data_IF_124612226416
#
_entry.id   IF_124612226416
#
_cell.length_a   1.000
_cell.length_b   1.000
_cell.length_c   1.000
_cell.angle_alpha   90.00
_cell.angle_beta   90.00
_cell.angle_gamma   90.00
#
_symmetry.space_group_name_H-M   'P 1'
#
loop_
_entity.id
_entity.type
_entity.pdbx_description
1 polymer ?
#
# COMPACT_ATOMS: atom_id res chain seq x y z
N UNK A 1 -14.33 -12.64 26.75
CA UNK A 1 -15.65 -12.89 28.10
C UNK A 1 -16.09 -11.45 27.36
N UNK A 2 -17.41 -10.93 26.44
CA UNK A 2 -17.97 -9.54 26.87
C UNK A 2 -18.74 -9.40 28.36
N UNK A 3 -18.37 -8.73 28.78
CA UNK A 3 -19.76 -8.81 29.95
C UNK A 3 -20.90 -8.19 29.91
N UNK A 4 -22.10 -9.09 30.14
CA UNK A 4 -23.18 -8.62 29.46
C UNK A 4 -23.21 -7.38 30.67
N UNK A 5 -23.56 -6.35 30.00
CA UNK A 5 -24.47 -5.15 30.30
C UNK A 5 -25.55 -5.21 29.89
N UNK A 6 -26.55 -5.39 31.18
CA UNK A 6 -27.82 -5.20 31.29
C UNK A 6 -28.63 -3.86 31.74
N UNK A 7 -29.29 -3.47 30.60
CA UNK A 7 -30.10 -1.84 31.15
C UNK A 7 -31.53 -2.72 31.29
N UNK A 8 -31.95 -1.90 33.03
CA UNK A 8 -33.43 -2.04 33.14
C UNK A 8 -34.03 -0.67 32.96
N UNK A 9 -34.91 -0.37 32.61
CA UNK A 9 -35.57 0.92 32.35
C UNK A 9 -36.62 0.95 33.23
N UNK A 10 -36.95 1.38 34.23
CA UNK A 10 -38.02 1.99 35.26
C UNK A 10 -38.44 3.90 34.65
N UNK A 11 -39.81 3.70 35.00
CA UNK A 11 -40.23 4.96 35.05
C UNK A 11 -38.71 6.30 36.08
N UNK A 12 -38.02 7.10 34.47
CA UNK A 12 -37.36 8.01 35.43
C UNK A 12 -36.05 7.70 35.47
N UNK A 13 -35.54 6.16 35.68
CA UNK A 13 -34.15 6.08 36.03
C UNK A 13 -33.80 4.53 35.21
N UNK A 14 -32.86 4.94 34.68
CA UNK A 14 -31.46 3.99 34.40
C UNK A 14 -30.77 3.28 35.27
N UNK A 15 -30.83 2.48 35.05
CA UNK A 15 -29.84 1.54 36.15
C UNK A 15 -28.66 0.56 35.26
N UNK A 16 -28.17 0.95 35.68
CA UNK A 16 -26.64 0.13 34.83
C UNK A 16 -25.88 -1.31 35.98
N UNK A 17 -26.31 -2.63 35.34
CA UNK A 17 -25.46 -3.87 36.11
C UNK A 17 -24.92 -3.78 35.35
N UNK A 18 -23.92 -4.58 36.15
CA UNK A 18 -22.78 -5.76 35.47
C UNK A 18 -22.48 -7.04 36.46
N UNK A 19 -22.55 -8.18 35.72
CA UNK A 19 -22.86 -9.30 36.19
C UNK A 19 -24.29 -9.54 37.51
N UNK A 20 -25.08 -9.22 37.15
CA UNK A 20 -26.27 -8.99 38.35
C UNK A 20 -26.10 -8.04 39.94
N UNK A 21 -25.15 -7.17 39.31
CA UNK A 21 -24.64 -6.22 40.29
C UNK A 21 -25.21 -4.65 40.28
N UNK A 22 -25.81 -3.86 40.69
CA UNK A 22 -25.81 -2.30 40.34
C UNK A 22 -24.71 -1.70 40.06
N UNK A 23 -24.21 -0.79 39.43
CA UNK A 23 -22.85 -0.31 38.91
C UNK A 23 -23.54 1.24 39.04
N UNK A 24 -24.42 1.90 38.05
CA UNK A 24 -24.55 2.91 38.35
C UNK A 24 -26.08 3.46 37.81
N UNK A 25 -26.55 4.22 38.70
CA UNK A 25 -28.05 5.02 38.65
C UNK A 25 -27.68 6.48 37.91
N UNK A 26 -28.72 6.48 36.71
CA UNK A 26 -28.82 7.77 35.94
C UNK A 26 -30.61 8.33 35.78
N UNK A 27 -31.00 9.31 36.60
CA UNK A 27 -32.48 9.90 36.31
C UNK A 27 -32.41 10.42 34.56
N UNK A 28 -33.37 9.93 33.97
CA UNK A 28 -33.52 10.88 32.69
C UNK A 28 -34.69 11.58 32.71
N UNK A 29 -35.31 12.43 32.20
CA UNK A 29 -36.07 12.93 31.52
C UNK A 29 -36.61 12.66 30.42
N UNK A 30 -37.69 11.87 29.85
CA UNK A 30 -38.92 11.26 29.00
C UNK A 30 -38.82 12.17 28.08
N UNK A 31 -38.60 12.48 26.51
CA UNK A 31 -39.53 13.03 25.95
C UNK A 31 -40.40 12.35 25.42
N UNK A 32 -40.64 13.23 24.44
CA UNK A 32 -41.96 12.46 23.54
C UNK A 32 -41.42 12.12 22.25
N UNK A 33 -41.66 10.75 21.56
CA UNK A 33 -41.56 11.33 19.97
C UNK A 33 -41.93 12.32 19.18
N UNK A 34 -42.19 13.47 19.38
CA UNK A 34 -42.54 14.31 18.56
C UNK A 34 -41.23 15.10 19.25
N UNK A 35 -41.16 15.46 20.46
CA UNK A 35 -39.82 16.71 20.82
C UNK A 35 -38.55 15.58 20.25
N UNK A 36 -38.57 14.60 20.48
CA UNK A 36 -37.54 13.24 19.51
C UNK A 36 -37.21 13.67 18.06
N UNK A 37 -37.96 13.68 17.31
CA UNK A 37 -38.42 14.53 16.03
C UNK A 37 -37.89 15.45 15.81
N UNK A 38 -38.07 16.74 16.77
CA UNK A 38 -38.34 18.18 16.69
C UNK A 38 -36.55 18.28 16.96
N UNK A 39 -36.21 17.58 17.80
CA UNK A 39 -34.38 17.30 18.14
C UNK A 39 -33.44 16.77 16.71
N UNK A 40 -33.99 15.58 16.28
CA UNK A 40 -33.38 14.81 15.51
C UNK A 40 -33.60 15.87 14.01
N UNK A 41 -34.53 16.85 13.83
CA UNK A 41 -35.15 17.69 12.53
C UNK A 41 -33.64 19.03 13.00
N UNK A 42 -33.68 19.06 14.49
CA UNK A 42 -32.61 20.41 14.33
C UNK A 42 -31.41 20.10 14.24
N UNK A 43 -31.09 18.69 14.59
CA UNK A 43 -29.67 18.31 14.54
C UNK A 43 -28.88 17.98 12.96
N UNK A 44 -30.22 17.79 12.39
CA UNK A 44 -30.12 17.13 10.63
C UNK A 44 -29.02 18.36 9.97
N UNK A 45 -29.24 19.32 9.85
CA UNK A 45 -28.27 20.30 9.22
C UNK A 45 -26.89 20.56 10.25
N UNK A 46 -26.77 20.36 10.90
CA UNK A 46 -25.58 20.23 11.91
C UNK A 46 -24.64 19.31 11.15
N UNK A 47 -23.90 19.92 10.36
CA UNK A 47 -22.46 19.68 10.15
C UNK A 47 -22.04 18.70 11.19
N UNK A 48 -21.14 17.85 11.65
CA UNK A 48 -20.47 17.36 12.75
C UNK A 48 -19.06 17.47 11.76
N UNK A 49 -18.08 18.33 11.92
CA UNK A 49 -16.98 17.68 11.72
C UNK A 49 -16.63 17.06 12.48
N UNK A 50 -15.77 15.57 11.90
CA UNK A 50 -15.49 14.82 12.14
C UNK A 50 -14.15 15.45 13.06
N UNK A 51 -14.17 16.24 14.45
CA UNK A 51 -12.84 16.74 15.09
C UNK A 51 -12.35 15.65 15.82
N UNK A 52 -12.79 14.00 15.61
CA UNK A 52 -12.21 12.96 16.31
C UNK A 52 -11.27 12.15 15.37
N UNK A 53 -11.48 11.67 14.18
CA UNK A 53 -11.21 11.06 13.07
C UNK A 53 -9.24 11.01 13.44
N UNK A 54 -8.73 12.45 13.29
CA UNK A 54 -7.48 12.32 13.55
C UNK A 54 -6.90 11.74 15.10
N UNK A 55 -7.15 12.04 15.85
CA UNK A 55 -7.02 11.14 17.58
C UNK A 55 -7.61 9.55 17.25
N UNK A 56 -8.06 8.80 16.91
CA UNK A 56 -9.08 7.76 16.69
C UNK A 56 -7.86 6.84 16.04
N UNK A 57 -6.82 7.32 14.87
CA UNK A 57 -5.68 6.48 14.22
C UNK A 57 -4.67 6.00 15.41
N UNK A 58 -4.65 4.41 15.24
CA UNK A 58 -3.39 3.66 16.18
C UNK A 58 -2.10 4.53 15.96
N UNK A 59 -1.50 4.95 17.04
CA UNK A 59 -0.28 5.48 16.93
C UNK A 59 0.74 4.45 16.14
N UNK A 60 0.65 2.80 16.11
CA UNK A 60 1.11 2.40 15.90
C UNK A 60 0.62 0.96 15.61
N UNK A 61 1.14 0.25 14.67
CA UNK A 61 0.48 -1.22 13.80
C UNK A 61 1.79 -2.15 13.32
N UNK A 62 1.95 -3.47 13.95
CA UNK A 62 2.94 -4.22 13.47
C UNK A 62 2.86 -4.74 12.44
N UNK A 63 3.58 -5.29 11.65
CA UNK A 63 3.34 -6.40 10.76
C UNK A 63 2.30 -7.40 10.95
N UNK A 64 2.78 -8.36 12.33
CA UNK A 64 2.44 -9.15 12.91
C UNK A 64 0.38 -8.88 13.15
N UNK A 65 0.66 -8.14 13.46
CA UNK A 65 -1.06 -7.82 13.82
C UNK A 65 -1.97 -7.29 12.33
N UNK A 66 -1.33 -6.36 11.49
CA UNK A 66 -1.85 -6.68 9.90
C UNK A 66 -1.96 -7.88 10.01
N UNK A 67 -1.16 -8.98 9.63
CA UNK A 67 -1.16 -10.52 9.24
C UNK A 67 -2.04 -11.51 10.03
N UNK A 68 -2.53 -11.05 11.46
CA UNK A 68 -3.07 -11.51 12.12
C UNK A 68 -2.53 -12.56 12.78
N UNK A 69 -1.17 -12.38 13.32
CA UNK A 69 -0.42 -13.29 13.43
C UNK A 69 0.10 -13.24 15.03
N UNK A 70 1.03 -14.14 16.13
CA UNK A 70 1.63 -13.63 17.38
C UNK A 70 3.17 -13.72 17.47
N UNK A 71 3.67 -14.53 16.39
CA UNK A 71 4.53 -14.79 16.14
C UNK A 71 5.25 -15.18 14.84
N UNK A 72 6.43 -15.67 14.51
CA UNK A 72 7.06 -15.56 13.43
C UNK A 72 6.59 -16.91 12.77
N UNK A 73 6.56 -17.77 13.47
CA UNK A 73 6.13 -19.58 13.52
C UNK A 73 4.65 -19.36 12.73
N UNK A 74 3.52 -18.52 13.34
CA UNK A 74 2.73 -18.58 12.51
C UNK A 74 2.35 -18.18 11.36
N UNK A 75 3.68 -17.65 10.69
CA UNK A 75 3.27 -17.23 9.63
C UNK A 75 3.23 -18.30 8.35
N UNK A 76 3.41 -19.62 8.43
CA UNK A 76 2.73 -20.67 7.87
C UNK A 76 2.99 -20.86 6.55
N UNK A 77 3.78 -20.10 5.69
CA UNK A 77 4.39 -19.11 4.39
C UNK A 77 3.76 -20.39 3.30
N UNK A 78 4.29 -21.94 3.19
CA UNK A 78 4.06 -22.90 2.92
C UNK A 78 2.46 -22.89 2.62
N UNK A 79 1.52 -22.90 3.55
CA UNK A 79 0.14 -22.60 3.33
C UNK A 79 -0.06 -21.47 2.93
N UNK A 80 0.21 -20.56 3.21
CA UNK A 80 -0.18 -18.94 2.41
C UNK A 80 0.33 -18.64 1.19
N UNK A 81 1.41 -19.35 0.43
CA UNK A 81 2.12 -19.46 -1.04
C UNK A 81 1.68 -20.65 -1.28
N UNK A 82 0.62 -21.81 -0.93
CA UNK A 82 -0.04 -22.64 -1.76
C UNK A 82 -1.19 -22.46 -1.76
N UNK A 83 -1.86 -21.19 -1.45
CA UNK A 83 -3.23 -20.46 -1.24
C UNK A 83 -3.24 -19.71 -1.99
N UNK A 84 -2.29 -18.69 -2.50
CA UNK A 84 -2.19 -17.32 -2.99
C UNK A 84 -2.94 -17.76 -4.51
N UNK A 85 -3.34 -16.71 -4.71
CA UNK A 85 -3.95 -16.31 -6.58
C UNK A 85 -3.74 -15.39 -6.82
N UNK A 86 -2.54 -14.56 -6.72
CA UNK A 86 -1.93 -12.87 -7.48
C UNK A 86 -2.59 -12.97 -8.81
N UNK A 87 -2.96 -14.37 -9.55
CA UNK A 87 -3.65 -13.70 -10.82
C UNK A 87 -5.03 -12.99 -10.73
N UNK A 88 -5.64 -13.31 -9.43
CA UNK A 88 -6.79 -12.36 -9.20
C UNK A 88 -6.51 -11.13 -8.13
N UNK A 89 -5.58 -11.44 -7.34
CA UNK A 89 -5.48 -9.69 -6.39
C UNK A 89 -4.04 -10.36 -6.10
N UNK A 90 -3.59 -8.87 -6.37
CA UNK A 90 -2.30 -8.67 -5.39
C UNK A 90 -2.24 -7.56 -4.31
N UNK A 91 -3.77 -8.11 -3.41
CA UNK A 91 -3.86 -6.96 -2.11
C UNK A 91 -2.73 -7.56 -1.22
N UNK A 92 -1.97 -6.52 -0.45
CA UNK A 92 -0.99 -6.70 0.34
C UNK A 92 -1.59 -5.36 1.78
N UNK A 93 -1.76 -6.17 2.76
CA UNK A 93 -1.72 -4.75 3.78
C UNK A 93 -0.82 -4.12 4.07
N UNK A 94 -1.16 -2.42 4.15
CA UNK A 94 -0.59 -1.60 4.12
C UNK A 94 -0.64 -0.93 5.78
N UNK A 95 -1.48 -1.44 6.83
CA UNK A 95 -1.99 -0.18 7.63
C UNK A 95 -3.30 -0.30 8.01
N UNK A 96 -3.71 0.48 8.82
CA UNK A 96 -5.21 0.82 9.74
C UNK A 96 -5.78 2.01 9.08
N UNK A 97 -7.39 2.42 8.78
CA UNK A 97 -7.67 3.71 8.90
C UNK A 97 -8.43 3.57 10.03
N UNK A 98 -9.32 4.93 10.31
CA UNK A 98 -9.46 5.41 11.30
C UNK A 98 -10.40 4.98 12.13
N UNK A 99 -11.39 3.86 11.23
CA UNK A 99 -11.92 2.80 11.62
C UNK A 99 -11.59 1.87 12.38
N UNK A 100 -10.39 1.49 12.22
CA UNK A 100 -9.27 0.10 12.19
C UNK A 100 -9.49 -1.06 11.20
N UNK A 101 -10.11 -0.35 10.39
CA UNK A 101 -9.97 -1.24 9.18
C UNK A 101 -8.66 -1.44 8.34
N UNK A 102 -8.25 -3.24 7.69
CA UNK A 102 -7.06 -2.99 7.10
C UNK A 102 -7.33 -2.28 5.92
N UNK A 103 -6.14 -1.66 5.85
CA UNK A 103 -5.94 -0.81 4.47
C UNK A 103 -4.59 -1.73 3.47
N UNK A 104 -5.44 -2.12 2.17
CA UNK A 104 -4.74 -3.05 1.59
C UNK A 104 -4.20 -2.10 0.15
N UNK A 105 -2.73 -2.13 -0.01
CA UNK A 105 -2.53 -1.73 -1.56
C UNK A 105 -2.69 -3.31 -2.39
N UNK A 106 -2.98 -2.64 -3.58
CA UNK A 106 -3.47 -3.77 -4.12
C UNK A 106 -2.89 -3.42 -6.31
N UNK A 107 -1.54 -4.23 -6.25
CA UNK A 107 -0.94 -3.88 -7.74
C UNK A 107 -1.48 -4.27 -9.07
N UNK A 108 -2.38 -4.72 -8.95
CA UNK A 108 -3.01 -6.11 -9.82
C UNK A 108 -4.08 -4.48 -10.70
N UNK A 109 -3.81 -4.51 -11.80
CA UNK A 109 -4.16 -3.55 -13.09
C UNK A 109 -5.50 -2.85 -12.83
N UNK A 110 -6.37 -3.97 -12.50
CA UNK A 110 -7.71 -4.10 -12.62
C UNK A 110 -8.10 -3.38 -10.89
N UNK A 111 -7.70 -2.77 -10.26
CA UNK A 111 -7.28 -2.31 -8.57
C UNK A 111 -6.39 -1.08 -9.01
N UNK A 112 -5.55 -1.23 -7.93
CA UNK A 112 -4.66 0.50 -7.78
C UNK A 112 -3.37 0.48 -8.31
N UNK A 113 -2.62 -0.73 -9.33
CA UNK A 113 -1.72 -0.88 -9.82
C UNK A 113 -2.29 -0.09 -11.68
N UNK A 114 -1.30 -0.51 -12.26
CA UNK A 114 -0.18 -1.46 -12.07
C UNK A 114 0.94 -1.00 -11.30
N UNK A 115 0.73 0.87 -11.39
CA UNK A 115 2.07 2.12 -10.92
C UNK A 115 1.85 2.45 -10.15
N UNK A 116 2.79 3.22 -8.98
CA UNK A 116 2.09 4.16 -8.24
C UNK A 116 3.64 4.67 -7.23
N UNK A 117 3.06 5.69 -7.01
CA UNK A 117 3.84 6.87 -6.96
C UNK A 117 3.94 6.96 -4.84
N UNK A 118 4.81 7.23 -4.25
CA UNK A 118 4.98 6.59 -2.54
C UNK A 118 5.56 8.52 -2.70
N UNK A 119 5.25 9.33 -1.81
CA UNK A 119 6.25 10.07 -1.25
C UNK A 119 5.92 10.55 -0.06
N UNK A 120 7.34 11.37 0.76
CA UNK A 120 7.26 11.81 1.80
C UNK A 120 8.68 12.14 2.68
N UNK A 121 8.52 13.17 3.38
CA UNK A 121 10.01 13.74 3.68
C UNK A 121 11.04 12.52 4.79
N UNK A 122 12.15 12.85 4.76
CA UNK A 122 12.80 12.51 5.94
C UNK A 122 12.21 12.03 7.32
N UNK A 123 11.70 11.08 7.91
CA UNK A 123 11.40 10.65 8.84
C UNK A 123 10.03 10.60 9.07
N UNK A 124 9.32 10.73 8.00
CA UNK A 124 7.71 10.49 7.94
C UNK A 124 7.61 8.92 7.65
N UNK A 125 7.98 7.87 7.65
CA UNK A 125 7.95 6.57 7.43
C UNK A 125 7.75 6.13 6.66
N UNK A 126 8.45 6.77 5.15
CA UNK A 126 8.24 6.35 3.93
C UNK A 126 9.29 4.87 3.63
N UNK A 127 10.12 4.82 3.69
CA UNK A 127 11.39 3.58 3.60
C UNK A 127 10.64 2.56 4.90
N UNK A 128 9.98 2.80 5.71
CA UNK A 128 9.35 1.65 6.35
C UNK A 128 8.22 0.76 6.02
N UNK A 129 7.53 1.95 5.23
CA UNK A 129 6.34 1.74 4.61
C UNK A 129 6.44 0.78 3.55
N UNK A 130 7.57 1.01 2.19
CA UNK A 130 7.61 0.42 1.55
C UNK A 130 8.47 -0.79 1.95
N UNK A 131 9.08 -0.98 2.94
CA UNK A 131 9.63 -1.79 3.63
C UNK A 131 9.04 -3.26 4.05
N UNK A 132 7.81 -2.64 4.84
CA UNK A 132 6.12 -3.38 5.33
C UNK A 132 5.69 -4.12 4.25
N UNK A 133 5.78 -3.17 3.00
CA UNK A 133 5.22 -3.59 2.03
C UNK A 133 5.60 -5.11 1.09
N UNK A 134 7.55 -4.48 1.18
CA UNK A 134 7.94 -6.32 0.28
C UNK A 134 7.57 -6.77 1.63
N UNK A 135 7.65 -7.22 2.85
CA UNK A 135 7.42 -8.45 3.72
C UNK A 135 6.33 -8.58 3.59
N UNK A 136 4.95 -7.81 3.75
CA UNK A 136 3.87 -8.14 3.69
C UNK A 136 3.74 -9.44 1.77
N UNK A 137 3.81 -8.72 1.09
CA UNK A 137 3.76 -9.29 0.16
C UNK A 137 4.51 -10.65 -0.04
N UNK A 138 5.97 -10.75 0.23
CA UNK A 138 6.35 -11.97 0.47
C UNK A 138 6.15 -12.93 1.35
N UNK A 139 5.21 -12.41 2.48
CA UNK A 139 4.58 -13.56 3.19
C UNK A 139 3.17 -13.93 2.54
N UNK A 140 2.55 -13.13 1.91
CA UNK A 140 1.67 -13.71 1.40
C UNK A 140 1.44 -14.25 -0.09
N UNK A 141 2.82 -14.00 -1.16
CA UNK A 141 2.75 -14.55 -2.20
C UNK A 141 4.37 -15.42 -2.14
N UNK A 142 4.08 -16.32 -3.14
CA UNK A 142 5.74 -17.55 -3.26
C UNK A 142 7.00 -16.36 -3.88
N UNK A 143 8.00 -16.56 -3.91
CA UNK A 143 9.03 -15.96 -4.86
C UNK A 143 8.52 -16.22 -6.50
N UNK A 144 7.78 -17.16 -6.88
CA UNK A 144 7.52 -17.57 -8.27
C UNK A 144 6.36 -17.15 -8.83
N UNK A 145 5.63 -16.49 -8.03
CA UNK A 145 4.46 -15.11 -8.55
C UNK A 145 4.99 -13.82 -7.91
N UNK A 146 5.92 -13.40 -7.20
CA UNK A 146 6.22 -11.85 -7.25
C UNK A 146 7.61 -11.48 -7.03
N UNK A 147 7.92 -10.82 -7.30
CA UNK A 147 9.49 -10.27 -6.90
C UNK A 147 9.93 -9.28 -7.42
N UNK A 148 11.19 -8.52 -6.45
CA UNK A 148 11.34 -7.35 -6.57
C UNK A 148 12.67 -6.93 -7.09
N UNK A 149 12.55 -5.38 -7.86
CA UNK A 149 14.21 -5.05 -8.42
C UNK A 149 14.15 -3.95 -7.53
N UNK A 150 14.80 -3.83 -6.13
CA UNK A 150 15.06 -2.36 -5.83
C UNK A 150 16.12 -1.29 -5.98
N UNK A 151 15.80 -0.17 -6.25
CA UNK A 151 16.66 0.76 -7.23
C UNK A 151 16.78 1.69 -6.22
N UNK A 152 18.23 1.73 -5.14
CA UNK A 152 18.67 2.06 -3.71
C UNK A 152 19.69 3.11 -4.23
N UNK A 153 19.90 4.61 -4.76
CA UNK A 153 21.02 5.43 -4.36
C UNK A 153 21.92 6.12 -3.70
N UNK A 154 20.68 6.03 -2.17
CA UNK A 154 21.66 6.27 -0.91
C UNK A 154 21.99 5.67 0.07
N UNK A 155 22.74 4.99 -0.88
CA UNK A 155 23.97 3.84 0.35
C UNK A 155 23.66 2.01 0.26
N UNK A 156 22.30 2.11 -0.50
CA UNK A 156 21.79 0.57 -0.35
C UNK A 156 21.16 0.44 0.75
N UNK A 157 20.58 0.78 1.90
CA UNK A 157 19.96 0.75 3.06
C UNK A 157 18.61 0.06 3.28
N UNK A 158 18.10 -0.10 2.16
CA UNK A 158 16.87 -1.17 1.79
C UNK A 158 17.26 -2.24 1.25
N UNK A 159 18.48 -2.38 0.05
CA UNK A 159 19.18 -3.40 -0.24
C UNK A 159 19.54 -4.33 0.45
N UNK A 160 20.27 -3.94 1.19
CA UNK A 160 21.01 -4.84 2.43
C UNK A 160 20.26 -5.46 3.38
N UNK A 161 19.11 -4.91 3.68
CA UNK A 161 17.87 -5.86 4.43
C UNK A 161 17.30 -6.87 3.88
N UNK A 162 16.85 -6.37 2.14
CA UNK A 162 16.11 -7.67 1.83
C UNK A 162 17.43 -8.70 0.96
N UNK A 163 18.88 -8.41 1.24
CA UNK A 163 19.89 -9.23 0.47
C UNK A 163 19.09 -10.82 0.87
N UNK A 164 19.08 -11.15 1.62
CA UNK A 164 18.64 -13.00 2.34
C UNK A 164 16.93 -13.31 1.48
N UNK A 165 16.38 -12.30 0.83
CA UNK A 165 14.80 -12.43 0.81
C UNK A 165 15.00 -13.00 -0.77
N UNK A 166 14.17 -14.34 -0.67
CA UNK A 166 14.04 -15.01 -1.75
C UNK A 166 13.15 -14.19 -3.22
N UNK A 167 12.61 -13.45 -2.46
CA UNK A 167 11.90 -12.69 -3.82
C UNK A 167 12.87 -11.30 -4.07
N UNK A 168 14.01 -11.25 -3.78
CA UNK A 168 14.58 -9.97 -3.84
C UNK A 168 15.12 -10.72 -5.58
N UNK A 169 14.86 -10.12 -7.08
CA UNK A 169 15.51 -10.66 -7.70
C UNK A 169 16.74 -9.98 -8.52
N UNK A 170 16.91 -8.19 -8.08
CA UNK A 170 17.62 -7.81 -8.56
C UNK A 170 17.51 -6.01 -7.36
N UNK A 171 19.17 -5.79 -7.71
CA UNK A 171 19.18 -4.65 -6.99
C UNK A 171 20.17 -3.74 -7.71
N UNK A 172 20.07 -2.42 -7.61
CA UNK A 172 20.72 -1.17 -8.39
C UNK A 172 21.24 -0.13 -7.26
N UNK A 173 22.31 -0.34 -6.64
CA UNK A 173 22.50 0.54 -5.57
C UNK A 173 23.88 1.72 -5.67
N UNK A 174 24.44 1.99 -7.49
CA UNK A 174 25.35 2.64 -7.86
C UNK A 174 24.71 2.99 -9.20
N UNK A 175 24.63 4.53 -9.38
CA UNK A 175 24.80 5.46 -10.17
C UNK A 175 25.47 5.34 -11.55
N UNK A 176 26.60 4.41 -11.48
CA UNK A 176 27.76 4.73 -12.41
C UNK A 176 27.08 4.39 -13.91
N UNK A 177 27.19 5.09 -14.71
CA UNK A 177 26.67 4.81 -16.28
C UNK A 177 26.47 3.98 -16.60
N UNK A 178 27.91 3.12 -16.51
CA UNK A 178 27.82 1.34 -16.97
C UNK A 178 26.76 0.40 -16.27
N UNK A 179 26.73 0.90 -15.18
CA UNK A 179 25.77 0.30 -14.39
C UNK A 179 24.52 0.15 -14.68
N UNK A 180 24.16 1.55 -14.54
CA UNK A 180 22.43 1.64 -15.27
C UNK A 180 22.17 1.57 -16.57
N UNK A 181 23.40 1.00 -17.58
CA UNK A 181 23.19 0.97 -19.41
C UNK A 181 23.18 -0.32 -18.60
N UNK A 182 23.58 -1.31 -18.06
CA UNK A 182 23.71 -2.84 -17.79
C UNK A 182 21.96 -3.24 -17.32
N UNK A 183 21.49 -2.36 -16.37
CA UNK A 183 20.11 -2.52 -15.85
C UNK A 183 18.96 -2.20 -16.65
N UNK A 184 19.31 -1.56 -17.44
CA UNK A 184 18.60 -0.98 -18.46
C UNK A 184 18.55 -2.16 -19.61
N UNK A 185 19.33 -2.49 -20.07
CA UNK A 185 19.52 -3.56 -20.79
C UNK A 185 19.10 -4.78 -20.23
N UNK A 186 19.04 -5.01 -19.43
CA UNK A 186 18.45 -6.64 -18.19
C UNK A 186 16.79 -6.30 -18.32
N UNK A 187 16.47 -5.13 -17.95
CA UNK A 187 14.84 -4.97 -17.86
C UNK A 187 14.42 -5.23 -19.17
N UNK A 188 14.79 -4.37 -20.20
CA UNK A 188 14.14 -4.77 -21.77
C UNK A 188 14.78 -6.26 -22.01
N UNK A 189 15.31 -6.83 -22.21
CA UNK A 189 15.46 -8.60 -22.07
C UNK A 189 15.02 -9.08 -21.64
N UNK A 190 14.39 -8.83 -19.89
CA UNK A 190 13.34 -9.71 -19.53
C UNK A 190 12.39 -9.21 -19.73
N UNK A 191 11.95 -8.01 -20.73
CA UNK A 191 10.38 -7.64 -21.19
C UNK A 191 10.75 -8.79 -22.57
N UNK A 192 11.29 -8.91 -23.22
CA UNK A 192 11.63 -9.42 -24.58
C UNK A 192 11.36 -10.88 -24.26
N UNK A 193 11.96 -11.49 -23.23
CA UNK A 193 11.98 -13.11 -22.68
C UNK A 193 10.09 -13.23 -22.36
N UNK A 194 9.65 -12.22 -21.84
CA UNK A 194 8.43 -12.50 -20.83
C UNK A 194 7.57 -12.37 -22.31
N UNK A 195 7.67 -11.58 -23.18
CA UNK A 195 6.92 -11.57 -24.63
C UNK A 195 6.73 -13.48 -25.54
N UNK A 196 8.07 -13.66 -25.57
CA UNK A 196 8.73 -14.28 -26.30
C UNK A 196 7.86 -15.87 -25.59
N UNK A 197 7.79 -15.76 -24.14
CA UNK A 197 7.03 -17.11 -23.47
C UNK A 197 5.34 -16.45 -23.48
N UNK A 198 4.97 -16.08 -23.14
CA UNK A 198 3.41 -15.64 -23.39
C UNK A 198 3.16 -16.29 -25.58
N UNK A 199 3.76 -15.73 -25.91
CA UNK A 199 3.69 -16.11 -27.58
C UNK A 199 3.40 -17.93 -27.62
N UNK A 200 4.63 -18.51 -26.84
CA UNK A 200 5.01 -19.76 -26.78
C UNK A 200 3.59 -20.44 -25.82
N UNK A 201 3.22 -19.47 -25.13
CA UNK A 201 1.89 -20.48 -24.32
C UNK A 201 0.49 -20.10 -25.03
N UNK A 202 0.58 -18.95 -26.14
CA UNK A 202 -0.55 -18.51 -26.84
C UNK A 202 -1.43 -17.81 -25.61
N UNK A 203 -0.48 -16.52 -24.99
CA UNK A 203 -1.78 -15.83 -23.83
C UNK A 203 -1.02 -14.23 -24.15
N UNK A 204 -1.56 -13.49 -23.32
CA UNK A 204 -1.29 -12.08 -23.94
C UNK A 204 -1.19 -11.23 -22.64
N UNK A 205 -1.09 -11.84 -21.33
CA UNK A 205 -1.31 -11.13 -20.10
C UNK A 205 -0.68 -12.15 -18.93
N UNK A 206 -0.17 -11.73 -18.38
CA UNK A 206 0.71 -12.58 -17.02
C UNK A 206 -0.62 -13.15 -16.36
N UNK A 207 -1.34 -12.70 -15.82
CA UNK A 207 -2.06 -13.95 -14.85
C UNK A 207 -2.79 -14.57 -15.84
N UNK A 208 -3.03 -14.55 -17.15
CA UNK A 208 -3.26 -15.80 -17.74
C UNK A 208 -1.83 -17.08 -17.90
N UNK A 209 -1.01 -16.36 -17.87
CA UNK A 209 0.15 -16.90 -18.05
C UNK A 209 0.62 -17.92 -16.75
N UNK A 210 0.57 -17.18 -14.93
CA UNK A 210 0.82 -17.63 -13.89
C UNK A 210 -0.50 -18.71 -14.30
N UNK A 211 -2.18 -18.97 -14.41
CA UNK A 211 -2.16 -19.86 -14.48
C UNK A 211 -2.27 -20.90 -15.29
N UNK A 212 -1.86 -21.21 -16.20
CA UNK A 212 -0.88 -21.77 -17.03
C UNK A 212 0.12 -22.41 -16.10
N UNK A 213 0.70 -21.90 -15.53
CA UNK A 213 2.02 -22.34 -14.48
C UNK A 213 1.36 -22.87 -13.32
N UNK A 214 -0.06 -22.79 -12.49
CA UNK A 214 0.01 -23.11 -11.63
C UNK A 214 -0.80 -24.71 -11.98
N UNK A 215 -1.39 -24.64 -13.24
CA UNK A 215 -2.23 -25.87 -13.69
C UNK A 215 -0.80 -26.83 -14.51
N UNK A 216 0.32 -26.80 -13.81
CA UNK A 216 1.47 -27.43 -14.65
C UNK A 216 1.39 -27.42 -16.02
N UNK A 217 0.83 -26.15 -17.23
CA UNK A 217 0.65 -26.32 -18.48
C UNK A 217 2.09 -25.81 -19.08
N UNK A 218 2.70 -25.18 -18.63
CA UNK A 218 3.71 -24.34 -18.46
C UNK A 218 5.11 -24.74 -17.66
N UNK A 219 6.35 -24.67 -17.64
CA UNK A 219 7.45 -25.43 -17.05
C UNK A 219 8.23 -23.71 -16.04
N UNK A 220 8.36 -22.57 -16.99
CA UNK A 220 9.16 -21.77 -16.40
C UNK A 220 8.21 -20.83 -15.71
N UNK A 221 8.25 -20.80 -14.62
CA UNK A 221 7.68 -19.57 -13.35
C UNK A 221 8.25 -18.26 -14.40
N UNK A 222 6.73 -17.63 -14.30
CA UNK A 222 7.19 -16.21 -14.20
C UNK A 222 6.45 -14.97 -13.44
N UNK A 223 7.36 -14.46 -12.28
CA UNK A 223 6.75 -13.88 -11.06
C UNK A 223 6.16 -12.26 -11.20
N UNK A 224 5.22 -11.77 -11.13
CA UNK A 224 4.98 -10.08 -11.05
C UNK A 224 6.09 -9.35 -10.81
N UNK A 225 6.93 -8.96 -11.34
CA UNK A 225 8.02 -7.91 -11.65
C UNK A 225 7.77 -6.48 -10.84
N UNK A 226 8.07 -6.49 -9.35
CA UNK A 226 7.68 -4.51 -8.98
C UNK A 226 8.96 -4.43 -8.73
N UNK A 227 9.30 -3.00 -9.35
CA UNK A 227 10.37 -2.45 -9.38
C UNK A 227 10.38 -1.42 -8.47
N UNK A 228 10.85 -0.93 -7.79
CA UNK A 228 10.73 0.21 -6.52
C UNK A 228 12.04 1.45 -6.50
N UNK A 229 11.86 2.38 -7.55
CA UNK A 229 12.58 3.56 -6.89
C UNK A 229 12.96 4.43 -5.77
N UNK A 230 13.30 4.35 -4.59
CA UNK A 230 13.01 4.51 -3.54
C UNK A 230 13.57 6.43 -3.62
N UNK A 231 14.40 7.00 -4.45
CA UNK A 231 14.65 8.29 -4.60
C UNK A 231 14.87 8.55 -6.29
N UNK A 232 13.75 8.54 -6.54
CA UNK A 232 13.58 8.78 -8.06
C UNK A 232 13.92 10.15 -8.62
N UNK A 233 14.09 11.52 -7.62
CA UNK A 233 14.44 13.02 -8.09
C UNK A 233 15.54 12.80 -8.30
N UNK A 234 16.63 11.91 -7.64
CA UNK A 234 17.64 11.96 -7.80
C UNK A 234 17.92 11.63 -9.17
N UNK A 235 17.60 10.16 -9.05
CA UNK A 235 17.92 9.06 -10.32
C UNK A 235 17.09 10.22 -12.03
N UNK A 236 15.85 10.87 -11.79
CA UNK A 236 16.12 11.38 -12.88
C UNK A 236 16.40 12.79 -13.27
N UNK A 237 17.41 13.51 -11.56
CA UNK A 237 18.07 14.64 -12.20
C UNK A 237 19.81 14.16 -12.61
N UNK A 238 19.89 12.77 -12.59
CA UNK A 238 21.43 12.39 -12.58
C UNK A 238 21.52 11.64 -13.88
N UNK A 239 20.42 10.81 -14.27
CA UNK A 239 20.13 9.88 -15.83
C UNK A 239 18.96 9.74 -16.01
N UNK A 240 18.35 11.19 -16.49
CA UNK A 240 17.17 11.34 -16.84
C UNK A 240 16.50 10.55 -18.09
N UNK A 241 17.51 10.26 -18.82
CA UNK A 241 17.66 9.22 -20.48
C UNK A 241 16.93 7.98 -19.44
N UNK A 242 17.65 7.41 -18.31
CA UNK A 242 17.19 6.22 -17.72
C UNK A 242 15.93 6.21 -17.41
N UNK A 243 15.48 7.76 -16.20
CA UNK A 243 14.23 7.45 -16.13
C UNK A 243 13.00 7.32 -16.95
N UNK A 244 13.15 8.07 -18.28
CA UNK A 244 12.26 8.44 -19.17
C UNK A 244 12.45 6.49 -20.26
N UNK A 245 13.65 5.96 -20.13
CA UNK A 245 13.42 4.55 -20.15
C UNK A 245 13.08 3.58 -19.28
N UNK A 246 12.99 3.87 -18.34
CA UNK A 246 12.11 2.92 -17.10
C UNK A 246 10.97 3.27 -17.11
N UNK A 247 10.20 4.34 -16.86
CA UNK A 247 8.55 4.32 -17.21
C UNK A 247 8.16 4.33 -18.48
N UNK A 248 9.01 3.87 -19.70
CA UNK A 248 8.89 3.72 -20.59
C UNK A 248 8.06 1.91 -20.78
N UNK A 249 9.47 1.36 -20.31
CA UNK A 249 9.26 -0.06 -20.08
C UNK A 249 8.38 -0.59 -19.30
N UNK A 250 8.14 0.41 -17.84
CA UNK A 250 6.75 -0.42 -16.99
C UNK A 250 5.94 0.20 -17.86
N UNK A 251 5.61 0.85 -18.59
CA UNK A 251 4.28 0.69 -19.38
C UNK A 251 4.12 -0.33 -20.48
N UNK A 252 4.89 -0.72 -20.95
CA UNK A 252 4.76 -1.44 -22.20
C UNK A 252 4.41 -2.87 -21.20
N UNK A 253 5.52 -2.65 -20.50
CA UNK A 253 5.45 -4.11 -19.14
C UNK A 253 4.26 -4.14 -18.45
N UNK A 254 2.86 -3.56 -18.79
CA UNK A 254 1.71 -3.65 -17.85
C UNK A 254 1.13 -4.95 -17.65
N UNK A 255 0.90 -5.47 -19.43
CA UNK A 255 0.14 -6.69 -19.62
C UNK A 255 1.21 -7.86 -19.25
N UNK A 256 2.26 -7.71 -18.81
CA UNK A 256 3.76 -8.55 -18.87
C UNK A 256 3.88 -8.59 -17.52
N UNK A 257 3.25 -8.10 -16.55
CA UNK A 257 3.17 -8.22 -15.15
C UNK A 257 4.39 -7.03 -14.23
N UNK A 258 5.11 -6.40 -15.09
CA UNK A 258 5.91 -5.26 -14.81
C UNK A 258 5.09 -4.27 -13.83
N UNK A 259 5.42 -3.58 -12.61
CA UNK A 259 4.69 -2.81 -11.70
C UNK A 259 6.33 -1.67 -11.39
N UNK A 260 5.90 -0.32 -11.43
CA UNK A 260 6.82 0.50 -10.87
C UNK A 260 6.36 1.40 -9.88
N UNK A 261 7.20 1.36 -8.57
CA UNK A 261 6.98 2.34 -7.32
C UNK A 261 7.53 3.49 -7.75
N UNK A 262 7.25 4.42 -7.73
CA UNK A 262 8.30 5.75 -7.78
C UNK A 262 8.24 6.41 -6.24
N UNK A 263 9.75 6.63 -5.14
CA UNK A 263 9.37 6.91 -4.15
C UNK A 263 10.27 8.16 -4.45
N UNK A 264 9.46 9.34 -3.25
CA UNK A 264 10.59 10.61 -3.56
C UNK A 264 10.24 11.38 -2.19
N UNK A 265 11.46 12.19 -1.71
CA UNK A 265 11.28 12.82 -0.14
C UNK A 265 10.77 13.95 -1.07
N UNK A 266 11.20 14.55 -2.04
CA UNK A 266 10.16 15.78 -2.57
C UNK A 266 9.68 15.46 -4.22
N UNK A 267 8.84 15.68 -3.75
CA UNK A 267 7.80 15.34 -5.53
C UNK A 267 7.69 17.04 -5.79
N UNK A 268 8.08 17.78 -5.37
CA UNK A 268 7.86 19.14 -6.45
C UNK A 268 8.75 19.44 -7.40
N UNK A 269 8.28 19.92 -8.12
CA UNK A 269 9.32 19.94 -9.51
C UNK A 269 9.64 19.07 -10.33
N UNK A 270 9.50 17.76 -9.55
CA UNK A 270 10.16 16.10 -10.19
C UNK A 270 8.93 15.20 -10.65
N UNK A 271 7.89 15.33 -9.80
CA UNK A 271 6.52 14.83 -10.20
C UNK A 271 6.26 15.68 -11.66
N UNK A 272 6.02 15.21 -12.73
CA UNK A 272 5.46 15.49 -14.17
C UNK A 272 4.13 15.24 -14.40
N UNK A 273 3.24 15.75 -15.19
CA UNK A 273 2.16 15.11 -15.47
C UNK A 273 2.37 13.37 -16.19
N UNK A 274 3.27 13.05 -16.78
CA UNK A 274 3.71 11.78 -17.52
C UNK A 274 3.68 10.79 -16.11
N UNK A 275 4.34 11.32 -15.31
CA UNK A 275 4.33 10.23 -13.81
C UNK A 275 3.27 10.39 -13.60
N UNK A 276 2.98 11.48 -13.21
CA UNK A 276 1.05 11.44 -12.52
C UNK A 276 0.43 10.93 -13.04
N UNK A 277 0.52 10.81 -14.20
CA UNK A 277 -1.28 10.13 -14.97
C UNK A 277 -0.26 8.35 -15.12
N UNK A 278 0.31 8.12 -15.31
CA UNK A 278 0.72 6.64 -15.07
C UNK A 278 0.78 6.10 -13.83
N UNK A 279 0.74 7.20 -12.80
CA UNK A 279 0.50 6.41 -10.95
C UNK A 279 -0.65 6.31 -10.85
N UNK A 280 -1.34 5.08 -10.64
CA UNK A 280 -3.00 5.16 -10.72
C UNK A 280 -2.94 5.07 -9.24
N UNK A 281 -2.28 4.46 -8.11
CA UNK A 281 -1.79 5.15 -6.87
C UNK A 281 -1.02 6.42 -6.48
N UNK A 282 -1.43 6.49 -5.68
CA UNK A 282 -0.48 7.97 -4.82
C UNK A 282 -0.43 7.51 -2.92
N UNK A 283 0.84 7.22 -2.75
CA UNK A 283 0.64 7.23 -1.00
C UNK A 283 1.54 8.36 -0.86
N UNK A 284 1.07 9.57 0.02
CA UNK A 284 1.55 10.72 0.59
C UNK A 284 1.93 10.96 1.83
N UNK A 285 2.97 10.14 2.53
CA UNK A 285 3.05 10.69 4.08
C UNK A 285 3.17 12.19 4.14
N UNK A 286 3.77 12.47 5.19
CA UNK A 286 4.24 13.65 5.54
C UNK A 286 5.16 14.47 4.56
N UNK A 287 4.79 15.78 3.84
CA UNK A 287 5.99 16.13 2.96
C UNK A 287 6.12 17.48 3.78
N UNK A 288 7.04 18.38 3.48
CA UNK A 288 7.51 19.71 3.87
C UNK A 288 6.55 20.57 3.21
N UNK A 289 5.88 20.64 2.65
CA UNK A 289 4.95 22.00 2.02
C UNK A 289 3.86 21.55 1.10
N UNK A 290 3.33 22.72 1.20
CA UNK A 290 1.78 22.22 0.38
C UNK A 290 1.60 22.40 -0.88
N UNK A 291 2.95 22.49 -1.73
CA UNK A 291 3.08 22.45 -2.45
C UNK A 291 3.84 20.88 -3.17
N UNK A 292 4.02 20.09 -2.25
CA UNK A 292 4.56 19.45 -2.54
C UNK A 292 3.68 18.02 -2.32
N UNK A 293 2.52 18.15 -1.36
CA UNK A 293 1.27 17.54 -1.21
C UNK A 293 0.21 17.83 -2.78
N UNK A 294 0.24 19.03 -2.95
CA UNK A 294 -0.49 19.02 -4.27
C UNK A 294 0.10 18.62 -5.69
N UNK A 295 1.48 18.55 -5.58
CA UNK A 295 2.25 17.61 -6.90
C UNK A 295 1.35 15.85 -6.38
N UNK A 296 1.54 15.94 -5.46
CA UNK A 296 1.11 14.55 -5.24
C UNK A 296 -0.27 14.09 -5.39
N UNK A 297 -1.32 14.77 -4.54
CA UNK A 297 -2.59 14.26 -4.41
C UNK A 297 -3.90 15.59 -4.79
N UNK A 298 -2.77 16.81 -5.15
CA UNK A 298 -4.38 17.43 -5.35
C UNK A 298 -4.68 18.07 -4.49
N UNK A 299 -4.26 18.17 -3.48
CA UNK A 299 -4.91 18.59 -2.16
C UNK A 299 -3.45 18.79 -1.16
N UNK A 300 -3.52 20.01 -0.25
CA UNK A 300 -2.32 20.20 0.99
C UNK A 300 -2.52 19.33 2.10
N UNK A 301 -3.22 18.53 2.20
CA UNK A 301 -3.54 17.43 3.23
C UNK A 301 -2.50 16.94 4.30
N UNK A 302 -1.58 16.61 2.92
CA UNK A 302 -0.39 16.00 3.63
C UNK A 302 0.68 16.46 4.24
N UNK A 303 0.55 17.97 3.97
CA UNK A 303 1.74 18.75 4.58
C UNK A 303 1.30 19.30 5.86
N UNK A 304 0.33 19.05 6.61
CA UNK A 304 -0.80 19.13 7.75
C UNK A 304 -0.17 17.67 9.01
N UNK A 305 -0.13 16.44 8.05
CA UNK A 305 0.29 15.41 8.61
C UNK A 305 1.55 15.85 10.12
N UNK A 306 1.26 15.60 11.37
CA UNK A 306 2.23 15.57 12.35
C UNK A 306 3.02 14.20 12.78
N UNK A 307 2.38 13.11 12.95
CA UNK A 307 2.95 12.21 13.16
C UNK A 307 3.21 11.48 12.02
N UNK A 308 4.83 10.44 12.38
CA UNK A 308 5.07 9.39 11.47
C UNK A 308 4.21 8.39 10.97
N UNK A 309 4.48 8.02 9.86
CA UNK A 309 3.51 6.52 9.58
C UNK A 309 2.38 7.23 9.20
N UNK A 310 2.09 8.33 8.79
CA UNK A 310 0.28 8.41 8.78
C UNK A 310 0.65 8.97 7.46
N UNK A 311 -0.76 8.16 6.62
CA UNK A 311 -0.58 8.83 5.11
C UNK A 311 -1.94 8.83 4.50
N UNK A 312 -1.90 9.41 3.24
CA UNK A 312 -3.22 9.68 2.34
C UNK A 312 -2.82 8.51 1.30
N UNK A 313 -3.66 7.73 1.05
CA UNK A 313 -3.59 6.93 -0.14
C UNK A 313 -4.94 7.31 -0.98
N UNK A 314 -4.36 7.34 -1.76
CA UNK A 314 -5.37 7.94 -3.59
C UNK A 314 -5.22 6.97 -4.72
N UNK A 315 -6.53 6.73 -4.52
CA UNK A 315 -6.86 5.62 -6.08
C UNK A 315 -7.47 6.49 -7.09
N UNK A 316 -6.83 6.39 -8.04
CA UNK A 316 -7.33 6.74 -9.43
C UNK A 316 -6.66 8.40 -9.94
N UNK A 317 -7.36 9.08 -11.12
CA UNK A 317 -7.68 10.45 -11.19
C UNK A 317 -8.13 11.06 -10.58
#
# INVERSE_FOLDING_TARGET
AASDVYKRQHEGNICLSENGNKVQEFEYQAISDMQAGAVVQMLAPVYCEEIGLENSLRKNITLFELLHIFAAEDLNLGKRWGESQIYKTMAVPLGVNAKDEVVTLNLHEKFHGPHGLVAGTTGSGKSEILQSYILSAATIFHPYEIGFVIIDFKGGGMVNQFRNLPHLIGAITNIDGNEVQRSLKSIKAELMKRQNLFAQAGVNHIDKYIELYKEKKVQTALPHLVIIVDEFAELKAEQPDFMKELISAARIGRSLGVHLILATQKPSGVVDGQIWSNSKFKLCLKVQSKEDSNEVLKTPLAAEIKEPGRAYLQVGN
#
